data_IF_884454960081
#
_entry.id   IF_884454960081
#
_cell.length_a   1.000
_cell.length_b   1.000
_cell.length_c   1.000
_cell.angle_alpha   90.00
_cell.angle_beta   90.00
_cell.angle_gamma   90.00
#
_symmetry.space_group_name_H-M   'P 1'
#
loop_
_entity.id
_entity.type
_entity.pdbx_description
1 polymer ?
#
# COMPACT_ATOMS: atom_id res chain seq x y z
N UNK A 1 -34.97 -26.41 34.31
CA UNK A 1 -33.61 -25.64 34.92
C UNK A 1 -32.29 -26.48 34.25
N UNK A 2 -32.12 -26.29 33.00
CA UNK A 2 -30.98 -26.49 31.98
C UNK A 2 -30.59 -25.72 30.76
N UNK A 3 -30.66 -24.26 30.77
CA UNK A 3 -30.79 -23.32 29.57
C UNK A 3 -29.94 -22.37 29.34
N UNK A 4 -29.01 -22.53 30.46
CA UNK A 4 -28.20 -21.02 31.01
C UNK A 4 -26.93 -21.31 30.71
N UNK A 5 -26.62 -22.44 30.45
CA UNK A 5 -24.92 -22.69 30.19
C UNK A 5 -24.20 -22.84 28.99
N UNK A 6 -25.09 -22.23 27.89
CA UNK A 6 -24.28 -21.94 26.89
C UNK A 6 -24.08 -20.72 26.10
N UNK A 7 -24.15 -20.06 26.85
CA UNK A 7 -24.44 -18.43 26.22
C UNK A 7 -22.72 -17.51 26.36
N UNK A 8 -22.02 -18.10 26.88
CA UNK A 8 -20.85 -17.42 27.13
C UNK A 8 -19.43 -18.35 26.96
N UNK A 9 -19.18 -18.88 25.66
CA UNK A 9 -18.03 -19.16 25.13
C UNK A 9 -17.42 -18.18 24.20
N UNK A 10 -16.40 -17.95 24.41
CA UNK A 10 -15.73 -16.75 23.96
C UNK A 10 -15.05 -17.25 22.16
N UNK A 11 -16.02 -16.64 21.28
CA UNK A 11 -15.87 -17.33 19.81
C UNK A 11 -14.26 -17.34 19.38
N UNK A 12 -14.03 -18.51 18.80
CA UNK A 12 -12.79 -18.85 18.58
C UNK A 12 -12.29 -17.88 17.34
N UNK A 13 -11.40 -17.02 17.58
CA UNK A 13 -10.86 -16.49 15.95
C UNK A 13 -10.76 -17.36 15.10
N UNK A 14 -11.38 -16.85 13.71
CA UNK A 14 -11.54 -18.15 12.33
C UNK A 14 -10.00 -18.40 12.01
N UNK A 15 -9.59 -18.91 11.60
CA UNK A 15 -7.68 -19.22 11.24
C UNK A 15 -7.67 -18.17 9.96
N UNK A 16 -6.56 -17.65 9.79
CA UNK A 16 -5.79 -16.67 9.10
C UNK A 16 -6.69 -16.91 7.64
N UNK A 17 -6.77 -18.54 7.12
CA UNK A 17 -6.99 -19.19 6.15
C UNK A 17 -8.20 -18.75 5.54
N UNK A 18 -9.63 -18.69 6.38
CA UNK A 18 -11.08 -18.50 6.75
C UNK A 18 -10.95 -17.48 5.89
N UNK A 19 -10.30 -16.23 6.96
CA UNK A 19 -10.27 -14.47 6.71
C UNK A 19 -9.90 -14.22 5.81
N UNK A 20 -8.43 -14.90 5.11
CA UNK A 20 -8.39 -14.29 3.39
C UNK A 20 -9.11 -14.65 2.24
N UNK A 21 -9.93 -16.09 2.49
CA UNK A 21 -10.12 -16.54 1.66
C UNK A 21 -11.75 -15.59 1.23
N UNK A 22 -12.03 -15.26 3.07
CA UNK A 22 -13.46 -14.93 2.52
C UNK A 22 -13.62 -13.14 2.35
N UNK A 23 -12.49 -12.92 2.26
CA UNK A 23 -11.98 -11.32 1.87
C UNK A 23 -11.93 -11.25 0.61
N UNK A 24 -11.12 -12.35 0.02
CA UNK A 24 -11.10 -12.41 -1.66
C UNK A 24 -12.59 -12.35 -2.31
N UNK A 25 -13.66 -12.61 -2.03
CA UNK A 25 -14.75 -13.26 -2.32
C UNK A 25 -15.67 -11.80 -2.16
N UNK A 26 -14.79 -10.79 -1.41
CA UNK A 26 -15.91 -9.54 -1.34
C UNK A 26 -15.74 -8.35 -2.32
N UNK A 27 -16.77 -8.43 -3.82
CA UNK A 27 -16.54 -7.51 -4.45
C UNK A 27 -16.06 -5.98 -4.07
N UNK A 28 -16.40 -5.47 -2.87
CA UNK A 28 -15.83 -4.13 -2.38
C UNK A 28 -14.22 -4.06 -2.56
N UNK A 29 -13.79 -5.19 -2.14
CA UNK A 29 -12.49 -5.38 -1.73
C UNK A 29 -11.75 -5.65 -2.94
N UNK A 30 -12.02 -5.71 -4.29
CA UNK A 30 -11.51 -5.45 -5.35
C UNK A 30 -11.56 -4.07 -5.85
N UNK A 31 -12.96 -3.19 -5.65
CA UNK A 31 -13.04 -1.79 -5.65
C UNK A 31 -11.76 -1.46 -5.03
N UNK A 32 -11.56 -1.47 -3.95
CA UNK A 32 -10.86 -1.05 -3.08
C UNK A 32 -9.19 -1.29 -3.37
N UNK A 33 -9.19 -2.12 -4.10
CA UNK A 33 -7.71 -2.78 -4.75
C UNK A 33 -7.44 -1.71 -5.89
N UNK A 34 -8.88 -1.68 -6.61
CA UNK A 34 -8.36 -0.72 -7.76
C UNK A 34 -8.28 0.77 -7.70
N UNK A 35 -8.94 1.13 -6.54
CA UNK A 35 -8.30 2.67 -5.98
C UNK A 35 -7.59 2.25 -5.81
N UNK A 36 -7.14 2.05 -4.68
CA UNK A 36 -5.72 1.88 -4.58
C UNK A 36 -4.79 2.23 -5.70
N UNK A 37 -4.98 1.23 -5.92
CA UNK A 37 -3.53 1.33 -7.25
C UNK A 37 -3.84 2.29 -8.30
N UNK A 38 -5.58 2.89 -8.52
CA UNK A 38 -5.16 4.44 -9.38
C UNK A 38 -4.61 5.41 -8.49
N UNK A 39 -4.70 5.24 -6.77
CA UNK A 39 -4.36 6.52 -6.43
C UNK A 39 -2.74 6.10 -6.84
N UNK A 40 -1.99 5.19 -6.32
CA UNK A 40 -0.39 4.46 -6.67
C UNK A 40 -0.16 5.26 -8.20
N UNK A 41 -0.49 5.05 -9.06
CA UNK A 41 -0.21 5.58 -10.20
C UNK A 41 -0.44 7.02 -10.30
N UNK A 42 -1.73 8.06 -9.54
CA UNK A 42 -1.83 9.49 -9.83
C UNK A 42 -0.31 10.21 -9.00
N UNK A 43 -0.14 8.98 -8.18
CA UNK A 43 1.18 9.65 -6.70
C UNK A 43 2.25 9.15 -7.79
N UNK A 44 2.54 8.63 -8.64
CA UNK A 44 3.58 8.72 -9.61
C UNK A 44 4.12 9.79 -10.98
N UNK A 45 2.41 9.97 -11.11
CA UNK A 45 2.44 11.64 -12.10
C UNK A 45 2.98 12.30 -11.15
N UNK A 46 2.33 12.91 -10.00
CA UNK A 46 2.37 13.33 -9.12
C UNK A 46 4.17 14.01 -8.52
N UNK A 47 5.09 12.43 -8.50
CA UNK A 47 6.51 12.46 -8.24
C UNK A 47 6.89 13.21 -9.50
N UNK A 48 7.00 12.78 -10.51
CA UNK A 48 7.33 13.11 -11.95
C UNK A 48 7.30 14.12 -11.94
N UNK A 49 6.14 14.91 -11.92
CA UNK A 49 6.03 16.25 -12.37
C UNK A 49 6.59 17.14 -11.15
N UNK A 50 6.61 16.35 -9.67
CA UNK A 50 6.94 17.56 -8.69
C UNK A 50 8.92 17.65 -8.99
N UNK A 51 8.99 16.64 -9.42
CA UNK A 51 11.14 15.60 -9.85
C UNK A 51 11.46 17.39 -11.02
N UNK A 52 10.82 17.22 -11.81
CA UNK A 52 10.82 17.91 -13.21
C UNK A 52 10.54 19.41 -12.47
N UNK A 53 9.85 19.61 -11.85
CA UNK A 53 9.34 21.24 -11.36
C UNK A 53 10.83 21.83 -10.53
N UNK A 54 11.24 20.58 -9.21
CA UNK A 54 12.48 20.88 -8.72
C UNK A 54 13.51 21.03 -9.34
N UNK A 55 13.63 19.77 -10.69
CA UNK A 55 14.95 19.85 -10.98
C UNK A 55 15.32 21.03 -11.92
N UNK A 56 14.30 21.70 -13.07
CA UNK A 56 14.39 22.17 -14.24
C UNK A 56 13.63 23.97 -13.51
N UNK A 57 12.93 23.98 -12.99
CA UNK A 57 12.23 25.01 -12.44
C UNK A 57 13.37 25.62 -11.24
N UNK A 58 13.20 25.22 -10.22
CA UNK A 58 13.73 25.69 -8.88
C UNK A 58 15.36 25.76 -8.74
N UNK A 59 15.64 24.71 -9.50
CA UNK A 59 17.76 24.68 -10.09
C UNK A 59 18.26 23.50 -8.66
N UNK A 60 16.88 22.92 -8.38
CA UNK A 60 17.31 21.67 -7.25
C UNK A 60 18.56 20.53 -7.83
N UNK A 61 19.48 20.52 -6.94
CA UNK A 61 20.16 18.83 -7.46
C UNK A 61 19.34 17.77 -7.38
N UNK A 62 19.67 16.81 -8.64
CA UNK A 62 19.11 15.86 -8.38
C UNK A 62 18.06 14.80 -7.08
N UNK A 63 19.70 14.48 -6.05
CA UNK A 63 18.95 13.89 -5.06
C UNK A 63 17.86 14.68 -4.22
N UNK A 64 18.00 16.11 -4.13
CA UNK A 64 17.00 17.07 -3.38
C UNK A 64 15.55 17.02 -4.11
N UNK A 65 15.47 17.36 -5.51
CA UNK A 65 14.87 17.08 -6.13
C UNK A 65 13.54 15.61 -6.15
N UNK A 66 14.64 14.63 -6.29
CA UNK A 66 14.25 13.08 -5.93
C UNK A 66 13.48 13.16 -4.46
N UNK A 67 14.11 13.42 -3.43
CA UNK A 67 13.57 13.56 -2.08
C UNK A 67 12.31 14.22 -1.87
N UNK A 68 12.37 15.72 -2.35
CA UNK A 68 10.78 16.42 -2.06
C UNK A 68 9.96 15.76 -3.07
N UNK A 69 10.26 15.14 -4.10
CA UNK A 69 8.99 14.53 -5.10
C UNK A 69 8.49 13.08 -4.82
N UNK A 70 9.38 12.20 -3.85
CA UNK A 70 9.37 11.61 -3.04
C UNK A 70 8.09 11.62 -1.86
N UNK A 71 8.48 12.92 -1.20
CA UNK A 71 7.77 13.16 0.11
C UNK A 71 6.05 13.46 -0.77
N UNK A 72 6.30 14.46 -1.52
CA UNK A 72 5.07 15.09 -2.21
C UNK A 72 4.07 14.09 -2.55
N UNK A 73 4.60 13.14 -3.38
CA UNK A 73 3.76 11.59 -3.78
C UNK A 73 3.08 10.38 -2.48
N UNK A 74 4.57 10.80 -2.04
CA UNK A 74 3.66 9.90 -0.40
C UNK A 74 2.90 10.44 0.13
N UNK A 75 2.99 11.87 0.16
CA UNK A 75 1.57 12.33 1.46
C UNK A 75 0.53 12.40 0.23
N UNK A 76 0.64 12.44 -0.81
CA UNK A 76 -0.75 12.87 -1.75
C UNK A 76 -1.45 11.20 -1.66
N UNK A 77 -0.13 10.43 -1.85
CA UNK A 77 -0.87 8.86 -1.97
C UNK A 77 -2.00 8.21 -0.70
N UNK A 78 -0.90 9.42 0.93
CA UNK A 78 -1.68 9.14 2.15
C UNK A 78 -3.16 9.56 1.98
N UNK A 79 -3.15 10.60 1.77
CA UNK A 79 -4.39 11.62 1.56
C UNK A 79 -5.19 11.25 0.82
N UNK A 80 -5.39 10.46 -0.29
CA UNK A 80 -6.07 9.90 -1.31
C UNK A 80 -6.33 8.95 -0.47
N UNK A 81 -5.68 7.91 -0.71
CA UNK A 81 -6.04 6.05 0.58
C UNK A 81 -6.81 6.29 1.69
N UNK A 82 -6.58 7.40 2.30
CA UNK A 82 -7.55 7.79 3.80
C UNK A 82 -8.25 7.77 3.31
N UNK A 83 -8.53 9.02 2.51
CA UNK A 83 -10.13 9.58 2.67
C UNK A 83 -11.23 9.00 1.29
N UNK A 84 -10.53 8.65 0.14
CA UNK A 84 -11.39 7.55 -0.90
C UNK A 84 -11.20 6.47 -1.15
N UNK A 85 -9.74 5.71 -0.96
CA UNK A 85 -9.39 4.05 -0.83
C UNK A 85 -10.00 3.46 0.41
N UNK A 86 -10.21 4.02 1.80
CA UNK A 86 -10.27 3.68 2.70
C UNK A 86 -11.22 3.86 3.59
N UNK A 87 -11.62 5.37 3.33
CA UNK A 87 -12.18 6.42 4.16
C UNK A 87 -12.00 6.14 5.63
N UNK A 88 -10.91 6.07 6.21
CA UNK A 88 -10.69 5.70 7.28
C UNK A 88 -10.69 6.92 7.71
N UNK A 89 -11.26 8.02 8.36
CA UNK A 89 -11.02 9.64 8.52
C UNK A 89 -11.60 9.66 10.07
N UNK A 90 -12.24 8.37 10.99
CA UNK A 90 -11.98 8.57 12.46
C UNK A 90 -10.95 8.29 12.79
N UNK A 91 -9.53 7.78 12.52
CA UNK A 91 -8.67 7.72 13.47
C UNK A 91 -7.34 8.82 13.15
N UNK A 92 -6.43 9.08 13.77
CA UNK A 92 -5.34 9.92 14.24
C UNK A 92 -4.75 9.64 13.02
N UNK A 93 -4.54 10.99 12.38
CA UNK A 93 -4.06 10.87 10.92
C UNK A 93 -2.57 10.64 11.09
N UNK A 94 -1.70 11.25 12.14
CA UNK A 94 -0.43 10.98 12.48
C UNK A 94 0.20 9.54 12.36
N UNK A 95 -0.84 8.42 13.21
CA UNK A 95 -0.48 7.39 13.06
C UNK A 95 -0.71 6.81 11.82
N UNK A 96 -1.43 7.04 11.35
CA UNK A 96 -2.48 6.17 10.33
C UNK A 96 -1.18 7.00 9.12
N UNK A 97 -0.30 7.91 9.20
CA UNK A 97 0.19 8.20 8.10
C UNK A 97 1.83 7.41 8.43
N UNK A 98 2.40 7.49 9.71
CA UNK A 98 3.55 6.66 9.77
C UNK A 98 3.12 5.28 9.53
N UNK A 99 2.30 4.57 9.58
CA UNK A 99 2.06 3.09 9.69
C UNK A 99 1.54 2.87 7.93
N UNK A 100 1.30 3.55 7.43
CA UNK A 100 1.72 3.75 5.83
C UNK A 100 2.53 4.17 5.39
N UNK A 101 3.60 4.69 5.70
CA UNK A 101 5.17 4.98 5.08
C UNK A 101 5.56 3.69 5.75
N UNK A 102 5.15 3.12 6.80
CA UNK A 102 6.31 1.57 7.20
C UNK A 102 5.58 0.68 6.32
N UNK A 103 4.47 0.74 6.14
CA UNK A 103 3.95 -0.72 4.71
C UNK A 103 4.18 -0.38 3.34
N UNK A 104 4.82 0.86 3.08
CA UNK A 104 4.77 1.19 1.75
C UNK A 104 6.35 1.19 1.58
N UNK A 105 7.59 1.21 2.13
CA UNK A 105 8.79 1.23 2.52
C UNK A 105 9.04 -0.44 2.86
N UNK A 106 7.94 -1.32 3.23
CA UNK A 106 8.27 -2.64 3.24
C UNK A 106 7.84 -3.15 1.77
N UNK A 107 6.73 -2.76 1.02
CA UNK A 107 6.46 -3.02 0.54
C UNK A 107 7.29 -2.85 -0.94
N UNK A 108 8.20 -1.43 -0.63
CA UNK A 108 8.92 -1.25 -1.92
C UNK A 108 10.52 -2.02 -1.55
N UNK A 109 10.81 -2.70 -0.37
CA UNK A 109 12.22 -3.63 -0.15
C UNK A 109 11.58 -4.94 -0.61
N UNK A 110 10.61 -4.91 -0.86
CA UNK A 110 9.86 -7.01 -1.26
C UNK A 110 9.83 -6.45 -2.95
N UNK A 111 9.73 -5.38 -3.82
CA UNK A 111 9.82 -5.00 -4.72
C UNK A 111 11.34 -5.11 -5.16
N UNK A 112 12.01 -4.59 -4.41
CA UNK A 112 13.14 -4.72 -5.07
C UNK A 112 14.28 -6.14 -4.60
N UNK A 113 13.68 -6.54 -3.83
CA UNK A 113 13.99 -8.12 -3.80
C UNK A 113 13.66 -8.54 -4.63
N UNK A 114 12.04 -9.10 -5.20
CA UNK A 114 11.59 -9.38 -6.56
C UNK A 114 12.30 -9.08 -7.55
N UNK A 115 12.71 -7.97 -7.56
CA UNK A 115 13.42 -7.36 -9.26
C UNK A 115 14.82 -7.80 -8.77
N UNK A 116 15.75 -7.78 -7.89
CA UNK A 116 16.98 -8.58 -8.02
C UNK A 116 17.03 -10.88 -8.38
N UNK A 117 15.50 -11.01 -7.62
CA UNK A 117 15.44 -12.11 -8.25
C UNK A 117 15.32 -12.59 -9.15
N UNK A 118 14.50 -11.88 -10.11
CA UNK A 118 13.60 -12.04 -11.42
C UNK A 118 15.04 -12.22 -12.44
N UNK A 119 15.63 -10.44 -12.14
CA UNK A 119 16.75 -9.67 -13.31
C UNK A 119 18.53 -10.93 -12.62
N UNK A 120 18.19 -10.72 -11.51
CA UNK A 120 19.88 -11.41 -11.03
C UNK A 120 19.72 -12.85 -11.07
N UNK A 121 18.43 -13.55 -10.61
CA UNK A 121 18.48 -14.99 -10.40
C UNK A 121 18.09 -15.87 -11.50
N UNK A 122 16.95 -15.29 -11.84
CA UNK A 122 16.57 -15.61 -13.39
C UNK A 122 16.63 -15.32 -15.10
N UNK A 123 17.57 -14.14 -14.80
CA UNK A 123 17.71 -13.11 -16.41
C UNK A 123 16.37 -12.92 -16.97
N UNK A 124 15.44 -12.21 -16.28
CA UNK A 124 14.68 -11.96 -16.84
C UNK A 124 14.79 -10.30 -17.35
N UNK A 125 14.06 -9.82 -18.67
CA UNK A 125 14.89 -8.70 -19.01
C UNK A 125 14.20 -7.96 -17.96
N UNK A 126 14.76 -6.55 -17.95
CA UNK A 126 15.33 -5.43 -16.63
C UNK A 126 13.19 -5.04 -16.63
N UNK A 127 12.81 -4.59 -17.68
CA UNK A 127 11.63 -3.84 -17.85
C UNK A 127 10.54 -5.15 -17.38
N UNK A 128 10.47 -5.62 -17.85
CA UNK A 128 9.52 -6.84 -17.57
C UNK A 128 9.55 -7.91 -16.13
N UNK A 129 10.59 -7.64 -15.48
CA UNK A 129 10.81 -7.57 -13.62
C UNK A 129 10.55 -7.09 -13.24
N UNK A 130 10.45 -5.36 -13.62
CA UNK A 130 10.06 -4.05 -13.03
C UNK A 130 8.52 -4.09 -12.50
N UNK A 131 8.24 -4.51 -13.74
CA UNK A 131 6.88 -4.64 -14.08
C UNK A 131 5.87 -5.84 -13.19
N UNK A 132 6.43 -6.80 -13.28
CA UNK A 132 6.35 -8.21 -12.24
C UNK A 132 6.43 -7.82 -11.01
N UNK A 133 7.36 -7.22 -10.51
CA UNK A 133 7.88 -7.01 -8.66
C UNK A 133 6.95 -5.59 -8.28
N UNK A 134 6.62 -4.92 -9.38
CA UNK A 134 5.57 -3.89 -7.99
C UNK A 134 3.86 -4.50 -8.86
N UNK A 135 3.44 -5.51 -9.47
CA UNK A 135 2.62 -5.98 -9.22
C UNK A 135 2.10 -7.00 -8.44
N UNK A 136 3.41 -7.99 -8.07
CA UNK A 136 3.70 -8.54 -6.72
C UNK A 136 3.55 -7.75 -5.64
N UNK A 137 4.36 -6.77 -5.29
CA UNK A 137 3.95 -5.41 -4.05
C UNK A 137 2.83 -5.36 -3.91
N UNK A 138 2.35 -4.64 -5.29
CA UNK A 138 0.57 -4.14 -4.97
C UNK A 138 -0.34 -4.80 -3.94
N UNK A 139 -0.36 -5.82 -4.09
CA UNK A 139 -1.71 -6.61 -2.94
C UNK A 139 -0.46 -6.20 -1.81
N UNK A 140 0.43 -6.92 -1.52
CA UNK A 140 1.06 -6.86 0.20
C UNK A 140 1.06 -5.41 0.26
N UNK A 141 1.04 -4.30 -0.32
CA UNK A 141 1.14 -2.73 0.21
C UNK A 141 -0.44 -2.43 0.42
N UNK A 142 -1.37 -2.88 -0.22
CA UNK A 142 -3.00 -2.41 -0.06
C UNK A 142 -3.05 -3.85 1.24
N UNK A 143 -2.80 -4.84 1.38
CA UNK A 143 -3.30 -5.62 2.29
C UNK A 143 -2.56 -4.75 3.86
N UNK A 144 -1.70 -4.85 3.73
CA UNK A 144 -0.71 -3.89 4.65
C UNK A 144 -1.38 -3.03 5.15
N UNK A 145 -1.72 -1.56 4.27
CA UNK A 145 -2.55 -0.74 4.87
C UNK A 145 -4.12 -0.83 5.05
N UNK A 146 -4.44 -1.86 4.59
CA UNK A 146 -5.79 -1.88 5.11
C UNK A 146 -6.13 -2.61 6.30
N UNK A 147 -5.13 -3.27 6.49
CA UNK A 147 -5.28 -4.12 8.24
C UNK A 147 -4.42 -3.79 9.10
N UNK A 148 -3.35 -2.68 8.60
CA UNK A 148 -2.80 -1.86 9.95
C UNK A 148 -2.51 -0.56 10.14
N UNK A 149 -2.59 0.08 9.04
CA UNK A 149 -2.54 1.55 8.38
C UNK A 149 -3.62 2.56 8.50
N UNK A 150 -4.82 1.88 8.45
CA UNK A 150 -6.32 2.54 8.26
C UNK A 150 -7.58 1.60 8.89
N UNK A 151 -6.92 0.43 10.23
CA UNK A 151 -7.94 -0.12 10.79
C UNK A 151 -8.07 1.02 11.73
N UNK A 152 -9.33 1.18 12.11
CA UNK A 152 -9.96 1.52 13.39
C UNK A 152 -9.96 1.00 14.63
#
# INVERSE_FOLDING_TARGET
MLDEATADLPAVPLPLRHRVRHGLRRPHNWFQLVRFAAVGASGYVVNLATYTLCLHVAGLHYLAAGTVAFVVAVTNNFVWNRHWTFRARDGHAGFQAARFFAVSVAAFLFSLAMLELLVGGLGVHKVLAQAIAIVTATPLNFVGNKLWSFRD
#
